data_IF_454522935861
#
_entry.id   IF_454522935861
#
_cell.length_a   1.000
_cell.length_b   1.000
_cell.length_c   1.000
_cell.angle_alpha   90.00
_cell.angle_beta   90.00
_cell.angle_gamma   90.00
#
_symmetry.space_group_name_H-M   'P 1'
#
loop_
_entity.id
_entity.type
_entity.pdbx_description
1 polymer ?
#
# COMPACT_ATOMS: atom_id res chain seq x y z
N UNK A 1 -2.47 -27.66 17.73
CA UNK A 1 -2.46 -26.62 19.48
C UNK A 1 -1.48 -25.26 18.82
N UNK A 2 -2.20 -24.23 18.89
CA UNK A 2 -1.68 -22.88 18.96
C UNK A 2 -0.42 -22.96 19.59
N UNK A 3 0.90 -22.53 19.46
CA UNK A 3 2.05 -22.51 19.79
C UNK A 3 2.05 -20.91 19.95
N UNK A 4 2.15 -20.81 21.89
CA UNK A 4 2.53 -19.86 22.41
C UNK A 4 3.47 -19.07 22.26
N UNK A 5 3.53 -18.11 21.10
CA UNK A 5 4.87 -17.10 20.38
C UNK A 5 4.57 -16.08 21.63
N UNK A 6 5.23 -16.28 22.71
CA UNK A 6 6.45 -15.02 23.42
C UNK A 6 6.67 -14.08 22.83
N UNK A 7 6.05 -12.98 22.09
CA UNK A 7 6.63 -11.98 22.06
C UNK A 7 7.73 -10.99 22.78
N UNK A 8 8.88 -11.79 22.85
CA UNK A 8 9.86 -10.89 23.73
C UNK A 8 10.50 -9.70 22.57
N UNK A 9 9.87 -8.94 22.66
CA UNK A 9 11.01 -7.71 22.02
C UNK A 9 11.11 -6.35 22.83
N UNK A 10 11.44 -5.66 22.50
CA UNK A 10 11.96 -4.19 23.48
C UNK A 10 10.60 -3.35 22.84
N UNK A 11 10.26 -2.63 23.32
CA UNK A 11 9.36 -1.61 23.29
C UNK A 11 9.47 -0.91 22.16
N UNK A 12 8.30 -0.57 21.01
CA UNK A 12 9.07 0.51 19.67
C UNK A 12 8.27 1.66 20.21
N UNK A 13 8.91 2.88 20.13
CA UNK A 13 8.55 4.12 20.29
C UNK A 13 8.08 4.69 19.38
N UNK A 14 6.90 5.11 18.70
CA UNK A 14 6.97 5.54 17.13
C UNK A 14 6.70 6.73 16.96
N UNK A 15 7.22 7.04 15.96
CA UNK A 15 6.90 8.55 15.56
C UNK A 15 5.76 9.59 14.97
N UNK A 16 5.77 10.57 14.57
CA UNK A 16 4.96 10.64 14.00
C UNK A 16 4.19 10.77 12.74
N UNK A 17 5.16 9.63 11.94
CA UNK A 17 5.01 9.26 10.59
C UNK A 17 4.04 7.54 11.03
N UNK A 18 4.46 6.99 11.87
CA UNK A 18 3.95 6.17 12.47
C UNK A 18 2.09 5.83 13.21
N UNK A 19 1.60 7.53 13.26
CA UNK A 19 0.40 7.94 13.78
C UNK A 19 -0.87 7.80 12.84
N UNK A 20 -0.54 6.82 11.82
CA UNK A 20 -1.47 6.76 10.85
C UNK A 20 -2.91 6.07 11.12
N UNK A 21 -3.89 7.17 11.24
CA UNK A 21 -5.39 6.26 12.08
C UNK A 21 -5.85 4.91 11.13
N UNK A 22 -5.00 4.90 10.32
CA UNK A 22 -5.46 3.51 9.39
C UNK A 22 -4.80 1.96 9.46
N UNK A 23 -5.78 1.20 8.88
CA UNK A 23 -5.00 -0.12 8.70
C UNK A 23 -4.72 -0.10 6.96
N UNK A 24 -4.03 -0.91 6.56
CA UNK A 24 -3.71 -1.44 5.59
C UNK A 24 -4.18 -2.58 5.59
N UNK A 25 -5.14 -2.94 4.65
CA UNK A 25 -5.78 -4.24 4.22
C UNK A 25 -5.28 -4.60 2.46
N UNK A 26 -4.69 -5.99 2.54
CA UNK A 26 -3.99 -6.72 1.51
C UNK A 26 -5.31 -7.96 1.50
N UNK A 27 -5.58 -8.44 0.16
CA UNK A 27 -6.89 -9.43 0.11
C UNK A 27 -6.08 -9.79 -1.16
N UNK A 28 -5.61 -11.29 -1.38
CA UNK A 28 -4.98 -12.08 -2.26
C UNK A 28 -6.32 -13.56 -2.85
N UNK A 29 -6.58 -13.55 -3.95
CA UNK A 29 -7.49 -14.84 -4.27
C UNK A 29 -6.55 -15.87 -4.93
N UNK A 30 -6.79 -17.29 -4.94
CA UNK A 30 -6.26 -17.86 -5.33
C UNK A 30 -6.58 -19.02 -6.05
N UNK A 31 -6.25 -19.61 -6.91
CA UNK A 31 -6.98 -20.59 -7.60
C UNK A 31 -6.27 -21.96 -7.15
N UNK A 32 -6.82 -22.85 -6.97
CA UNK A 32 -5.89 -24.49 -6.64
C UNK A 32 -6.34 -24.55 -5.17
N UNK A 33 -5.84 -25.95 -4.66
CA UNK A 33 -5.81 -25.84 -2.97
C UNK A 33 -4.51 -25.12 -2.36
N UNK A 34 -5.09 -23.98 -1.73
CA UNK A 34 -4.22 -22.89 -0.90
C UNK A 34 -4.73 -23.54 0.78
N UNK A 35 -4.08 -24.83 1.46
CA UNK A 35 -4.30 -24.85 2.60
C UNK A 35 -4.28 -23.81 3.65
N UNK A 36 -5.28 -23.75 4.94
CA UNK A 36 -5.12 -23.09 5.64
C UNK A 36 -3.90 -23.02 6.61
N UNK A 37 -3.37 -24.10 6.63
CA UNK A 37 -2.21 -24.39 7.55
C UNK A 37 -0.83 -24.13 6.61
N UNK A 38 -1.00 -24.00 5.84
CA UNK A 38 0.62 -23.26 5.11
C UNK A 38 0.78 -22.30 5.28
N UNK A 39 -0.64 -21.11 5.04
CA UNK A 39 -0.75 -20.12 4.83
C UNK A 39 -0.91 -19.36 6.87
N UNK A 40 -1.11 -20.32 7.44
CA UNK A 40 -0.72 -20.31 8.59
C UNK A 40 0.66 -20.38 9.47
N UNK A 41 1.45 -21.45 9.03
CA UNK A 41 2.71 -21.41 8.71
C UNK A 41 3.30 -20.18 8.07
N UNK A 42 3.18 -19.91 7.26
CA UNK A 42 3.71 -18.81 6.48
C UNK A 42 3.60 -17.69 7.05
N UNK A 43 2.64 -17.33 7.25
CA UNK A 43 2.26 -15.95 8.28
C UNK A 43 3.23 -16.35 9.86
N UNK A 44 2.85 -17.03 10.20
CA UNK A 44 3.82 -17.31 11.51
C UNK A 44 4.70 -17.05 11.56
N UNK A 45 5.91 -17.43 10.61
CA UNK A 45 7.17 -17.25 10.39
C UNK A 45 7.37 -15.89 10.13
N UNK A 46 6.30 -14.91 9.67
CA UNK A 46 6.38 -13.52 9.00
C UNK A 46 6.32 -12.96 10.45
N UNK A 47 5.20 -13.43 11.20
CA UNK A 47 5.30 -13.14 12.26
C UNK A 47 6.85 -12.96 13.26
N UNK A 48 7.55 -14.27 12.99
CA UNK A 48 8.82 -14.75 13.86
C UNK A 48 9.54 -13.51 13.68
N UNK A 49 9.85 -12.88 12.32
CA UNK A 49 10.56 -11.61 11.91
C UNK A 49 9.68 -10.15 11.97
N UNK A 50 8.83 -10.46 12.40
CA UNK A 50 8.01 -9.20 12.58
C UNK A 50 7.10 -9.20 14.13
N UNK A 51 8.00 -9.25 15.46
CA UNK A 51 7.00 -9.22 16.24
C UNK A 51 6.34 -8.46 16.62
N UNK A 52 6.50 -7.64 16.63
CA UNK A 52 6.03 -6.34 17.12
C UNK A 52 4.75 -6.33 16.15
N UNK A 53 4.09 -7.08 15.28
CA UNK A 53 2.95 -7.00 14.50
C UNK A 53 1.80 -7.58 15.84
N UNK A 54 2.35 -8.46 16.76
CA UNK A 54 1.62 -9.30 17.29
C UNK A 54 1.71 -8.19 18.59
N UNK A 55 1.95 -7.53 18.56
CA UNK A 55 2.16 -6.50 19.93
C UNK A 55 0.59 -5.46 20.02
N UNK A 56 0.68 -4.85 20.91
CA UNK A 56 -0.28 -3.63 21.05
C UNK A 56 0.04 -2.90 21.15
N UNK A 57 -0.69 -1.53 20.79
CA UNK A 57 -0.72 -0.01 20.78
C UNK A 57 -1.13 0.36 22.02
N UNK A 58 0.41 1.14 23.22
CA UNK A 58 0.08 2.04 24.40
C UNK A 58 0.38 3.26 23.82
N UNK A 59 -0.45 4.07 23.44
CA UNK A 59 -0.09 5.39 23.22
C UNK A 59 0.52 5.48 21.86
N UNK A 60 2.00 6.13 22.53
CA UNK A 60 3.00 6.04 20.99
C UNK A 60 4.14 5.09 21.28
N UNK A 61 3.64 3.81 21.35
CA UNK A 61 4.64 2.98 21.63
C UNK A 61 3.74 1.84 21.28
N UNK A 62 4.42 0.82 20.66
CA UNK A 62 4.12 -0.89 20.41
C UNK A 62 4.82 -1.53 21.44
N UNK A 63 3.86 -1.96 22.43
CA UNK A 63 4.39 -3.00 23.14
C UNK A 63 4.46 -4.23 23.41
N UNK A 64 5.12 -5.33 23.82
CA UNK A 64 4.59 -6.64 23.67
C UNK A 64 3.73 -6.79 24.42
N UNK A 65 3.06 -7.91 23.49
CA UNK A 65 1.49 -8.73 23.97
C UNK A 65 2.08 -10.25 24.30
N UNK A 66 0.91 -10.81 25.61
CA UNK A 66 0.86 -11.88 25.73
C UNK A 66 -0.64 -12.51 24.47
N UNK A 67 -0.13 -12.28 22.83
CA UNK A 67 -1.05 -12.74 21.84
C UNK A 67 -0.56 -13.89 21.49
N UNK A 68 -1.91 -14.79 21.38
CA UNK A 68 -1.48 -15.80 19.97
C UNK A 68 -2.57 -15.26 19.06
N UNK A 69 -0.98 -15.33 17.90
CA UNK A 69 -1.83 -15.33 16.45
C UNK A 69 -2.43 -16.46 15.97
N UNK A 70 -4.04 -16.61 15.97
CA UNK A 70 -4.39 -17.52 14.97
C UNK A 70 -5.14 -17.06 13.46
N UNK A 71 -4.92 -18.02 12.77
CA UNK A 71 -5.32 -17.68 11.25
C UNK A 71 -7.12 -17.99 11.50
N UNK A 72 -7.98 -16.82 11.34
CA UNK A 72 -9.46 -17.04 10.96
C UNK A 72 -9.68 -17.84 9.92
N UNK A 73 -10.27 -18.78 10.19
CA UNK A 73 -10.87 -19.87 9.13
C UNK A 73 -12.37 -19.83 8.34
N UNK A 74 -12.76 -19.09 7.35
CA UNK A 74 -14.11 -19.45 7.40
C UNK A 74 -14.71 -20.28 5.92
N UNK A 75 -15.33 -21.21 6.15
CA UNK A 75 -15.88 -21.20 4.87
C UNK A 75 -17.03 -20.87 4.56
N UNK A 76 -17.22 -20.55 3.04
CA UNK A 76 -18.48 -20.11 2.28
C UNK A 76 -19.29 -20.77 1.52
N UNK A 77 -20.79 -20.85 1.32
CA UNK A 77 -20.94 -22.24 0.48
C UNK A 77 -20.70 -21.18 -1.02
N UNK A 78 -20.72 -22.39 -2.16
CA UNK A 78 -20.48 -22.39 -3.57
C UNK A 78 -21.39 -21.11 -3.95
N UNK A 79 -22.70 -21.36 -3.30
CA UNK A 79 -23.89 -20.77 -3.97
C UNK A 79 -23.71 -19.07 -4.05
N UNK A 80 -22.69 -18.61 -3.38
CA UNK A 80 -22.44 -16.72 -3.25
C UNK A 80 -22.11 -16.18 -4.70
N UNK A 81 -22.33 -17.12 -5.76
CA UNK A 81 -22.29 -16.63 -7.33
C UNK A 81 -20.64 -16.53 -7.90
N UNK A 82 -19.86 -16.94 -6.87
CA UNK A 82 -18.49 -16.33 -7.08
C UNK A 82 -17.78 -17.73 -7.77
N UNK A 83 -17.46 -17.51 -9.28
CA UNK A 83 -17.66 -18.51 -10.63
C UNK A 83 -15.98 -18.74 -10.62
N UNK A 84 -15.12 -16.98 -10.79
CA UNK A 84 -14.04 -17.28 -10.85
C UNK A 84 -13.18 -15.94 -10.11
N UNK A 85 -12.32 -15.62 -10.24
CA UNK A 85 -11.07 -14.69 -9.65
C UNK A 85 -11.82 -13.18 -9.96
N UNK A 86 -12.59 -12.70 -10.88
CA UNK A 86 -12.82 -11.69 -10.86
C UNK A 86 -13.95 -11.23 -10.62
N UNK A 87 -14.98 -12.23 -10.11
CA UNK A 87 -15.83 -11.91 -9.12
C UNK A 87 -15.71 -12.13 -7.93
N UNK A 88 -14.47 -12.81 -7.78
CA UNK A 88 -13.62 -13.09 -5.98
C UNK A 88 -13.38 -11.63 -6.21
N UNK A 89 -12.84 -10.84 -6.87
CA UNK A 89 -11.88 -9.57 -6.74
C UNK A 89 -13.35 -8.72 -6.43
N UNK A 90 -13.96 -8.49 -7.09
CA UNK A 90 -15.68 -7.66 -6.74
C UNK A 90 -15.73 -8.12 -5.54
N UNK A 91 -16.15 -9.06 -4.62
CA UNK A 91 -16.69 -9.53 -4.00
C UNK A 91 -15.66 -8.89 -2.77
N UNK A 92 -14.45 -8.81 -2.88
CA UNK A 92 -13.44 -8.49 -1.71
C UNK A 92 -13.22 -7.27 -1.21
N UNK A 93 -13.89 -6.15 -2.22
CA UNK A 93 -14.25 -4.90 -1.60
C UNK A 93 -15.46 -5.03 -0.71
N UNK A 94 -16.05 -6.15 -0.36
CA UNK A 94 -16.77 -6.45 0.80
C UNK A 94 -16.19 -6.83 2.00
N UNK A 95 -16.32 -6.03 3.32
CA UNK A 95 -15.68 -6.56 4.43
C UNK A 95 -15.97 -7.85 4.65
N UNK A 96 -15.87 -9.06 4.07
CA UNK A 96 -15.99 -10.03 4.65
C UNK A 96 -14.79 -11.25 4.46
N UNK A 97 -14.01 -10.69 3.84
CA UNK A 97 -12.87 -11.16 3.54
C UNK A 97 -11.44 -10.62 4.53
N UNK A 98 -11.73 -9.48 4.80
CA UNK A 98 -11.37 -9.00 5.84
C UNK A 98 -11.45 -9.29 7.48
N UNK A 99 -10.46 -9.77 8.35
CA UNK A 99 -10.35 -10.06 9.54
C UNK A 99 -11.30 -8.92 10.39
N UNK A 100 -12.17 -8.89 10.96
CA UNK A 100 -12.92 -7.53 11.85
C UNK A 100 -11.82 -7.09 13.18
N UNK A 101 -11.41 -5.44 12.75
CA UNK A 101 -10.53 -4.75 13.39
C UNK A 101 -10.95 -4.92 15.07
N UNK A 102 -10.31 -5.40 15.80
CA UNK A 102 -9.70 -5.05 17.39
C UNK A 102 -9.26 -3.80 17.48
N UNK A 103 -9.72 -3.25 18.28
CA UNK A 103 -8.56 -1.95 18.27
C UNK A 103 -7.37 -2.20 18.99
N UNK A 104 -7.29 -3.43 19.48
CA UNK A 104 -6.57 -3.77 20.41
C UNK A 104 -5.02 -4.78 19.46
N UNK A 105 -5.37 -5.05 18.15
CA UNK A 105 -4.47 -6.14 17.97
C UNK A 105 -3.84 -5.06 16.13
N UNK A 106 -2.69 -5.76 16.26
CA UNK A 106 -1.66 -4.81 14.73
C UNK A 106 -1.65 -5.37 13.80
N UNK A 107 -2.21 -6.75 13.49
CA UNK A 107 -2.25 -7.66 12.46
C UNK A 107 -3.48 -8.75 12.80
N UNK A 108 -4.14 -8.78 11.74
CA UNK A 108 -4.89 -10.17 11.60
C UNK A 108 -4.45 -11.08 10.13
N UNK A 109 -5.23 -11.79 10.11
CA UNK A 109 -5.85 -12.64 9.12
C UNK A 109 -6.60 -13.28 8.63
N UNK A 110 -7.33 -13.75 7.78
CA UNK A 110 -8.27 -14.74 7.34
C UNK A 110 -8.18 -15.60 5.89
N UNK A 111 -8.18 -16.73 6.73
CA UNK A 111 -8.68 -17.31 5.22
C UNK A 111 -9.94 -17.97 4.91
N UNK A 112 -10.41 -17.48 3.26
CA UNK A 112 -11.61 -17.98 3.28
C UNK A 112 -11.68 -18.47 2.13
N UNK A 113 -11.94 -20.13 2.17
CA UNK A 113 -12.37 -21.44 1.20
C UNK A 113 -13.86 -21.08 0.36
N UNK A 114 -14.18 -21.05 -0.87
CA UNK A 114 -15.16 -21.14 -1.32
C UNK A 114 -15.70 -23.23 -1.74
N UNK A 115 -16.68 -23.37 -0.69
CA UNK A 115 -17.15 -24.72 -1.03
C UNK A 115 -17.92 -24.81 -2.62
N UNK A 116 -17.48 -26.40 -2.91
CA UNK A 116 -17.35 -26.53 -4.64
C UNK A 116 -16.67 -25.78 -5.66
N UNK A 117 -15.95 -24.79 -5.19
CA UNK A 117 -14.82 -24.68 -5.62
C UNK A 117 -13.48 -24.78 -5.49
N UNK A 118 -12.33 -24.40 -6.63
CA UNK A 118 -10.55 -24.33 -6.67
C UNK A 118 -10.22 -23.05 -6.10
N UNK A 119 -11.30 -22.24 -4.89
CA UNK A 119 -11.34 -21.03 -4.92
C UNK A 119 -10.55 -20.65 -3.24
N UNK A 120 -9.46 -20.03 -3.24
CA UNK A 120 -9.51 -19.24 -1.59
C UNK A 120 -9.00 -18.08 -1.58
N UNK A 121 -9.26 -17.33 -0.88
CA UNK A 121 -9.15 -15.94 -0.42
C UNK A 121 -7.78 -16.14 0.92
N UNK A 122 -6.91 -15.14 1.31
CA UNK A 122 -6.43 -14.72 1.76
C UNK A 122 -6.63 -13.41 2.66
N UNK A 123 -7.10 -12.87 3.41
CA UNK A 123 -7.50 -11.27 3.49
C UNK A 123 -6.41 -11.10 5.03
N UNK A 124 -5.13 -10.37 4.61
CA UNK A 124 -4.83 -9.97 5.75
C UNK A 124 -4.86 -8.46 6.19
N UNK A 125 -4.79 -7.94 7.32
CA UNK A 125 -5.03 -6.51 7.80
C UNK A 125 -3.82 -6.28 8.98
N UNK A 126 -3.06 -4.91 8.62
CA UNK A 126 -2.11 -4.50 9.33
C UNK A 126 -2.27 -3.27 9.92
N UNK A 127 -1.95 -2.91 10.98
CA UNK A 127 -2.03 -1.40 11.36
C UNK A 127 -1.09 -0.45 10.88
N UNK A 128 -1.17 0.84 10.00
CA UNK A 128 -0.38 1.32 9.22
C UNK A 128 0.52 2.33 10.11
N UNK A 129 0.08 2.18 11.93
CA UNK A 129 1.05 2.34 12.56
C UNK A 129 2.02 2.01 12.76
N UNK A 130 1.88 -0.06 12.73
CA UNK A 130 3.31 -0.72 12.46
C UNK A 130 3.67 -0.86 11.62
N UNK A 131 3.55 -0.89 10.31
CA UNK A 131 4.30 -0.73 8.89
C UNK A 131 3.45 0.47 8.12
N UNK A 132 4.66 0.24 6.90
CA UNK A 132 3.69 0.87 5.56
C UNK A 132 4.13 -0.01 4.65
N UNK A 133 3.44 0.28 3.65
CA UNK A 133 3.36 -0.49 2.14
C UNK A 133 4.82 -1.23 1.84
N UNK A 134 5.84 -0.66 2.04
CA UNK A 134 6.88 -1.52 1.90
C UNK A 134 7.38 -1.81 3.33
N UNK A 135 7.27 -1.56 4.17
CA UNK A 135 7.12 -2.72 5.45
C UNK A 135 6.37 -4.32 5.47
N UNK A 136 4.89 -3.55 4.95
CA UNK A 136 4.20 -4.49 4.56
C UNK A 136 4.58 -5.72 3.49
N UNK A 137 5.63 -5.40 2.26
CA UNK A 137 6.31 -5.98 1.03
C UNK A 137 7.61 -6.45 1.73
N UNK A 138 8.43 -5.89 2.87
CA UNK A 138 8.98 -6.91 3.65
C UNK A 138 8.63 -8.37 4.69
N UNK A 139 7.40 -7.71 4.98
CA UNK A 139 6.47 -8.79 5.78
C UNK A 139 6.60 -10.13 5.22
N UNK A 140 5.52 -9.88 3.83
CA UNK A 140 5.14 -10.73 2.97
C UNK A 140 5.79 -11.75 2.27
N UNK A 141 7.71 -10.73 2.32
CA UNK A 141 8.79 -11.77 1.62
C UNK A 141 9.11 -12.92 2.65
N UNK A 142 9.18 -12.36 4.00
CA UNK A 142 9.22 -13.09 5.04
C UNK A 142 8.34 -14.51 5.65
N UNK A 143 7.08 -14.01 5.00
CA UNK A 143 5.88 -15.27 4.96
C UNK A 143 6.55 -16.17 4.23
N UNK A 144 7.13 -16.38 2.94
CA UNK A 144 7.55 -16.68 1.70
C UNK A 144 8.82 -17.13 1.12
N UNK A 145 9.80 -16.45 2.06
CA UNK A 145 11.18 -16.85 1.88
C UNK A 145 11.38 -18.43 2.01
N UNK A 146 11.27 -19.00 2.96
CA UNK A 146 11.48 -20.31 3.60
C UNK A 146 10.98 -21.21 1.91
N UNK A 147 9.68 -20.89 1.31
CA UNK A 147 9.72 -21.66 0.46
C UNK A 147 10.15 -21.51 -0.76
N UNK A 148 10.87 -20.28 -1.42
CA UNK A 148 11.55 -19.51 -1.88
C UNK A 148 12.88 -20.55 -1.99
N UNK A 149 13.46 -20.65 -0.73
CA UNK A 149 14.58 -20.90 -0.54
C UNK A 149 15.37 -19.90 -0.33
N UNK A 150 15.14 -18.81 -0.50
CA UNK A 150 15.79 -17.28 -0.75
C UNK A 150 16.25 -17.25 0.42
N UNK A 151 17.30 -16.43 1.51
CA UNK A 151 17.63 -16.02 2.85
C UNK A 151 16.92 -14.63 2.29
N UNK A 152 16.60 -13.96 3.52
CA UNK A 152 16.26 -12.37 4.00
C UNK A 152 16.99 -11.80 4.35
N UNK A 153 17.06 -10.38 4.06
CA UNK A 153 18.04 -9.65 4.66
C UNK A 153 17.35 -9.35 5.95
N UNK A 154 18.67 -8.85 7.03
CA UNK A 154 18.25 -8.71 8.04
C UNK A 154 17.25 -7.16 8.42
N UNK A 155 16.43 -7.20 8.72
CA UNK A 155 15.52 -6.37 9.09
C UNK A 155 15.69 -5.41 10.08
N UNK A 156 15.02 -3.85 10.28
CA UNK A 156 15.76 -2.85 11.04
C UNK A 156 14.12 -2.79 11.78
N UNK A 157 14.01 -2.91 12.86
CA UNK A 157 12.97 -2.73 12.93
C UNK A 157 13.09 -1.50 14.07
N UNK A 158 14.11 -1.32 14.71
CA UNK A 158 14.15 0.08 15.73
C UNK A 158 13.84 1.54 15.04
N UNK A 159 12.81 2.10 15.88
CA UNK A 159 12.57 3.35 15.25
C UNK A 159 13.16 4.67 15.31
N UNK A 160 13.78 5.23 14.14
CA UNK A 160 14.78 6.09 14.29
C UNK A 160 14.01 7.15 13.96
N UNK A 161 13.79 7.83 14.94
CA UNK A 161 13.36 9.30 15.33
C UNK A 161 14.38 10.01 14.76
N UNK A 162 15.32 9.75 14.74
CA UNK A 162 17.19 10.77 14.41
C UNK A 162 17.76 10.34 12.84
N UNK A 163 16.86 9.49 12.02
CA UNK A 163 17.23 9.74 10.59
C UNK A 163 17.51 11.23 10.09
N UNK A 164 18.88 11.73 9.96
CA UNK A 164 18.77 13.26 9.81
C UNK A 164 19.16 14.26 10.59
N UNK A 165 19.39 13.86 12.10
CA UNK A 165 19.45 14.61 13.28
C UNK A 165 20.87 15.06 12.93
N UNK A 166 21.43 15.10 11.93
CA UNK A 166 22.55 16.14 11.90
C UNK A 166 22.42 16.94 10.38
N UNK A 167 21.50 17.97 10.92
CA UNK A 167 20.66 18.61 9.93
C UNK A 167 21.32 19.92 9.91
N UNK A 168 22.47 20.35 9.45
CA UNK A 168 22.37 21.60 8.29
C UNK A 168 21.57 21.70 7.69
N UNK A 169 20.58 23.12 7.37
CA UNK A 169 19.89 23.25 6.17
C UNK A 169 19.29 24.19 6.47
N UNK A 170 18.67 24.87 5.29
CA UNK A 170 17.56 25.96 5.39
C UNK A 170 16.43 25.52 5.69
N UNK A 171 16.04 26.05 7.04
CA UNK A 171 14.42 26.10 7.58
C UNK A 171 13.27 26.42 6.98
N UNK A 172 13.12 26.31 5.79
CA UNK A 172 11.77 26.07 4.91
C UNK A 172 11.43 24.84 4.48
N UNK A 173 10.08 25.03 4.76
CA UNK A 173 9.02 23.73 4.47
C UNK A 173 9.50 23.63 2.70
N UNK A 174 9.04 22.44 2.53
CA UNK A 174 9.40 21.93 1.26
C UNK A 174 8.13 22.24 0.59
N UNK A 175 8.04 22.28 -0.87
CA UNK A 175 7.37 22.08 -1.75
C UNK A 175 6.24 21.34 -1.46
N UNK A 176 4.91 22.21 -1.42
CA UNK A 176 3.76 21.28 -0.98
C UNK A 176 3.46 20.79 0.62
N UNK A 177 4.46 21.24 1.01
CA UNK A 177 4.40 21.19 2.98
C UNK A 177 3.49 22.40 3.68
N UNK A 178 3.09 22.52 4.51
CA UNK A 178 3.07 23.70 5.42
C UNK A 178 2.98 23.14 6.95
N UNK A 179 3.05 23.75 7.66
CA UNK A 179 3.48 23.72 9.12
C UNK A 179 1.70 23.08 9.85
N UNK A 180 2.10 22.30 10.68
CA UNK A 180 0.48 21.93 11.69
C UNK A 180 -0.01 23.22 12.49
N UNK A 181 -0.84 24.07 12.16
CA UNK A 181 -1.38 25.02 12.68
C UNK A 181 -2.79 24.12 13.65
N UNK A 182 -2.07 23.27 14.34
CA UNK A 182 -3.60 22.63 15.60
C UNK A 182 -4.57 22.72 14.80
N UNK A 183 -4.12 21.34 13.71
CA UNK A 183 -5.54 21.09 13.47
C UNK A 183 -5.59 19.73 12.98
N UNK A 184 -6.16 19.25 13.54
CA UNK A 184 -6.85 17.80 13.07
C UNK A 184 -6.86 17.62 11.73
N UNK A 185 -6.39 16.51 11.06
CA UNK A 185 -7.30 16.33 9.99
C UNK A 185 -8.27 16.02 9.49
N UNK A 186 -8.87 16.91 10.23
CA UNK A 186 -10.60 16.32 9.44
C UNK A 186 -10.97 17.27 8.33
N UNK A 187 -9.79 17.29 7.16
CA UNK A 187 -10.81 17.51 6.18
C UNK A 187 -12.20 16.20 5.49
N UNK A 188 -13.02 16.68 5.31
CA UNK A 188 -14.10 15.68 5.57
C UNK A 188 -13.92 15.32 4.14
N UNK A 189 -13.14 14.14 4.14
CA UNK A 189 -12.96 13.67 2.17
C UNK A 189 -14.72 12.81 2.11
N UNK A 190 -14.92 13.58 1.64
CA UNK A 190 -16.70 12.84 0.74
C UNK A 190 -16.58 11.61 0.42
N UNK A 191 -17.44 10.75 1.32
CA UNK A 191 -17.11 9.47 1.14
C UNK A 191 -16.74 9.51 -0.22
N UNK A 192 -15.55 8.68 -0.41
CA UNK A 192 -15.56 8.24 -2.10
C UNK A 192 -15.41 6.70 -2.64
N UNK A 193 -16.19 6.04 -2.70
CA UNK A 193 -16.63 4.70 -3.30
C UNK A 193 -15.40 4.56 -4.12
N UNK A 194 -14.47 3.26 -3.71
CA UNK A 194 -13.23 3.31 -4.37
C UNK A 194 -13.89 2.52 -5.76
N UNK A 195 -13.14 2.92 -7.14
CA UNK A 195 -13.69 2.52 -7.77
C UNK A 195 -11.94 1.58 -8.73
N UNK A 196 -12.17 0.30 -9.38
CA UNK A 196 -11.08 -0.82 -9.06
C UNK A 196 -11.65 -1.27 -10.59
N UNK A 197 -10.07 -0.89 -11.80
CA UNK A 197 -10.27 -1.50 -12.91
C UNK A 197 -9.00 -2.14 -13.43
N UNK A 198 -8.85 -3.06 -14.39
CA UNK A 198 -7.33 -3.42 -14.66
C UNK A 198 -7.40 -2.97 -16.10
N UNK A 199 -6.26 -2.82 -16.64
CA UNK A 199 -5.47 -2.09 -17.97
C UNK A 199 -4.79 -3.21 -18.44
N UNK A 200 -4.90 -4.07 -19.56
CA UNK A 200 -3.78 -4.92 -20.30
C UNK A 200 -2.43 -3.67 -20.29
N UNK A 201 -0.96 -4.57 -20.15
CA UNK A 201 -0.18 -3.69 -20.16
C UNK A 201 0.45 -3.89 -21.57
N UNK A 202 -0.44 -4.46 -22.68
CA UNK A 202 0.41 -4.67 -24.16
C UNK A 202 -0.10 -3.66 -24.53
N UNK A 203 -1.55 -2.87 -24.14
CA UNK A 203 -2.47 -1.57 -24.05
C UNK A 203 -1.78 -0.85 -24.04
N UNK A 204 -1.23 -0.94 -22.75
CA UNK A 204 -0.65 1.07 -22.13
C UNK A 204 0.60 0.64 -23.10
N UNK A 205 1.84 -0.45 -23.63
CA UNK A 205 2.54 -0.57 -24.15
C UNK A 205 2.64 -0.01 -25.63
N UNK A 206 1.32 -0.18 -26.26
CA UNK A 206 1.17 -0.17 -27.39
C UNK A 206 0.94 1.73 -27.48
N UNK A 207 -0.18 1.88 -26.88
CA UNK A 207 -0.76 3.57 -26.58
C UNK A 207 0.33 4.34 -26.34
N UNK A 208 1.23 4.12 -25.25
CA UNK A 208 2.27 4.92 -25.39
C UNK A 208 3.64 4.93 -25.50
N UNK A 209 4.09 3.78 -26.66
CA UNK A 209 5.50 3.12 -27.30
C UNK A 209 5.89 2.67 -26.16
N UNK A 210 5.81 2.47 -25.18
CA UNK A 210 6.59 2.22 -24.11
C UNK A 210 7.40 1.15 -23.71
N UNK A 211 8.42 0.77 -23.62
CA UNK A 211 9.25 -0.39 -23.95
C UNK A 211 9.96 -0.94 -22.72
N UNK A 212 9.37 -0.49 -21.49
CA UNK A 212 9.94 -0.77 -20.32
C UNK A 212 8.52 -0.92 -19.24
N UNK A 213 8.62 -1.46 -18.20
CA UNK A 213 7.45 -1.54 -17.59
C UNK A 213 7.38 -0.45 -16.58
N UNK A 214 8.83 -0.10 -16.17
CA UNK A 214 8.91 1.43 -15.41
C UNK A 214 8.16 2.49 -16.18
N UNK A 215 8.52 2.42 -17.46
CA UNK A 215 8.09 3.25 -18.78
C UNK A 215 6.70 3.44 -18.55
N UNK A 216 6.14 1.91 -18.67
CA UNK A 216 4.66 1.87 -19.25
C UNK A 216 3.79 2.58 -17.85
N UNK A 217 4.32 1.84 -16.78
CA UNK A 217 4.00 2.45 -15.73
C UNK A 217 3.82 3.95 -15.11
N UNK A 218 4.89 4.74 -15.38
CA UNK A 218 4.94 6.26 -15.31
C UNK A 218 4.14 6.78 -16.41
N UNK A 219 4.22 6.32 -17.59
CA UNK A 219 3.38 7.35 -18.77
C UNK A 219 1.84 7.07 -18.43
N UNK A 220 1.34 6.02 -18.04
CA UNK A 220 0.30 5.41 -17.54
C UNK A 220 -0.40 5.92 -16.46
N UNK A 221 0.56 6.41 -15.49
CA UNK A 221 0.36 7.41 -13.89
C UNK A 221 0.09 8.93 -14.43
N UNK A 222 1.19 9.21 -15.34
CA UNK A 222 0.82 10.56 -15.43
C UNK A 222 -0.05 11.05 -16.46
N UNK A 223 -0.59 10.02 -17.24
CA UNK A 223 -1.79 10.41 -18.28
C UNK A 223 -3.19 10.41 -17.56
N UNK A 224 -3.14 9.27 -16.23
CA UNK A 224 -4.71 9.19 -15.33
C UNK A 224 -4.50 10.31 -14.88
N UNK A 225 -3.85 10.84 -14.19
CA UNK A 225 -3.46 12.06 -13.50
C UNK A 225 -3.49 12.90 -14.43
N UNK A 226 -3.51 13.47 -15.26
CA UNK A 226 -4.13 14.61 -16.18
C UNK A 226 -5.23 14.66 -16.68
N UNK A 227 -5.65 13.51 -16.63
CA UNK A 227 -7.12 12.88 -17.17
C UNK A 227 -8.14 13.81 -16.23
N UNK A 228 -7.42 14.20 -14.96
CA UNK A 228 -7.95 14.75 -13.62
C UNK A 228 -7.71 16.44 -13.49
N UNK A 229 -6.76 16.81 -14.27
CA UNK A 229 -6.04 18.56 -14.30
C UNK A 229 -6.85 19.53 -13.55
N UNK A 230 -8.56 19.44 -14.31
CA UNK A 230 -8.89 20.31 -13.78
C UNK A 230 -9.52 20.09 -12.12
N UNK A 231 -9.52 18.78 -12.20
CA UNK A 231 -10.06 18.83 -10.26
C UNK A 231 -8.92 18.93 -9.57
N UNK A 232 -7.64 18.49 -9.73
CA UNK A 232 -6.76 18.54 -9.16
C UNK A 232 -5.71 19.22 -10.15
N UNK A 233 -5.16 20.27 -10.22
CA UNK A 233 -4.21 21.33 -10.41
C UNK A 233 -2.42 20.72 -10.03
N UNK A 234 -2.66 19.89 -9.25
CA UNK A 234 -1.59 19.24 -8.50
C UNK A 234 -1.52 17.94 -7.95
N UNK A 235 -0.05 17.09 -8.33
CA UNK A 235 0.12 15.26 -8.53
C UNK A 235 0.81 15.59 -6.75
N UNK A 236 0.38 14.87 -5.85
CA UNK A 236 1.15 14.42 -4.64
C UNK A 236 1.57 13.17 -4.94
N UNK A 237 2.79 13.01 -5.21
CA UNK A 237 3.56 11.60 -5.84
C UNK A 237 4.36 10.98 -4.18
N UNK A 238 3.76 9.86 -3.54
CA UNK A 238 4.24 9.15 -2.85
C UNK A 238 6.06 8.44 -2.72
N UNK A 239 6.85 8.96 -1.96
CA UNK A 239 8.11 8.54 -2.37
C UNK A 239 8.90 7.63 -0.91
N UNK A 240 9.31 6.36 -1.46
CA UNK A 240 9.95 5.84 -0.18
C UNK A 240 11.26 6.65 -0.48
N UNK A 241 12.08 6.93 0.86
CA UNK A 241 13.34 7.13 1.14
C UNK A 241 14.41 5.85 1.78
N UNK A 242 13.85 4.96 1.61
CA UNK A 242 14.90 4.08 2.52
C UNK A 242 16.03 3.56 1.35
N UNK A 243 17.03 3.27 2.05
CA UNK A 243 18.41 3.52 1.44
C UNK A 243 19.10 4.81 1.17
N UNK A 244 18.53 5.78 1.49
CA UNK A 244 18.76 7.29 1.78
C UNK A 244 19.18 8.09 3.49
N UNK A 245 19.55 8.69 3.15
CA UNK A 245 20.18 9.66 4.40
C UNK A 245 19.91 8.58 5.58
N UNK A 246 20.87 7.69 5.68
CA UNK A 246 21.14 6.43 6.71
C UNK A 246 19.64 5.65 7.34
N UNK A 247 18.79 5.90 6.28
CA UNK A 247 17.61 5.10 6.37
C UNK A 247 18.01 3.52 5.99
N UNK A 248 18.11 2.52 6.96
CA UNK A 248 18.29 1.13 6.04
C UNK A 248 16.75 0.82 4.91
N UNK A 249 17.77 0.01 3.77
CA UNK A 249 16.50 -0.19 2.77
C UNK A 249 15.86 -1.37 3.47
N UNK A 250 16.07 -2.25 4.67
CA UNK A 250 14.65 -3.33 5.19
C UNK A 250 14.68 -2.45 6.68
N UNK A 251 14.18 -1.13 6.74
CA UNK A 251 13.45 -0.96 7.94
C UNK A 251 12.56 -1.04 7.58
N UNK A 252 11.11 -1.25 8.66
CA UNK A 252 9.92 -1.62 8.73
C UNK A 252 8.88 -0.62 9.45
N UNK A 253 9.05 0.05 9.49
CA UNK A 253 8.51 1.30 10.33
C UNK A 253 8.06 2.05 8.61
N UNK A 254 6.80 3.10 8.70
CA UNK A 254 6.89 3.78 8.45
C UNK A 254 7.90 5.16 7.93
N UNK A 255 7.82 5.32 7.11
CA UNK A 255 9.06 6.14 5.97
C UNK A 255 8.60 7.04 5.01
N UNK A 256 8.59 7.87 4.77
CA UNK A 256 8.06 8.37 3.49
C UNK A 256 7.70 10.05 3.35
N UNK A 257 7.16 10.35 1.81
CA UNK A 257 7.66 12.00 1.63
C UNK A 257 6.77 11.97 0.40
N UNK A 258 6.39 12.89 0.26
CA UNK A 258 5.06 13.38 -0.64
C UNK A 258 6.17 13.93 -1.90
N UNK A 259 6.42 13.62 -3.25
CA UNK A 259 7.16 15.15 -3.91
C UNK A 259 5.57 15.56 -4.36
N UNK A 260 5.59 17.08 -4.45
CA UNK A 260 4.31 17.83 -5.36
C UNK A 260 5.51 18.05 -6.75
N UNK A 261 3.99 18.54 -7.41
CA UNK A 261 4.07 18.37 -8.83
C UNK A 261 3.11 18.88 -9.95
N UNK A 262 3.27 19.64 -10.32
CA UNK A 262 2.38 20.42 -11.38
C UNK A 262 1.27 19.29 -12.18
N UNK A 263 -0.02 19.00 -12.43
CA UNK A 263 -0.80 18.16 -12.72
C UNK A 263 -0.75 18.33 -14.50
N UNK A 264 -0.01 18.46 -15.09
CA UNK A 264 0.10 18.59 -17.04
C UNK A 264 0.88 17.32 -17.31
N UNK A 265 -0.01 16.91 -18.18
CA UNK A 265 0.47 15.35 -18.77
C UNK A 265 1.79 15.03 -19.41
N UNK A 266 2.84 15.97 -19.84
CA UNK A 266 3.79 16.16 -20.49
C UNK A 266 4.77 16.25 -19.52
N UNK A 267 4.58 17.75 -18.51
CA UNK A 267 5.52 17.86 -17.62
C UNK A 267 5.50 16.69 -16.58
N UNK A 268 4.15 16.22 -16.31
CA UNK A 268 3.99 14.74 -14.87
C UNK A 268 5.00 14.03 -15.39
N UNK A 269 5.12 13.63 -16.75
CA UNK A 269 5.93 12.00 -17.30
C UNK A 269 6.88 12.20 -17.06
N UNK A 270 8.02 13.55 -17.08
CA UNK A 270 9.16 13.55 -17.17
C UNK A 270 9.43 13.86 -15.52
N UNK A 271 8.64 14.75 -15.09
CA UNK A 271 9.16 14.74 -13.58
C UNK A 271 8.74 13.16 -12.72
N UNK A 272 7.98 12.55 -13.12
CA UNK A 272 7.99 10.96 -12.91
C UNK A 272 9.14 10.24 -13.11
N UNK A 273 9.65 10.51 -14.37
CA UNK A 273 10.96 9.83 -14.50
C UNK A 273 12.02 10.44 -13.86
N UNK A 274 12.24 11.49 -13.80
CA UNK A 274 13.32 12.14 -13.03
C UNK A 274 13.35 11.92 -11.78
N UNK A 275 12.45 11.29 -10.80
CA UNK A 275 12.00 10.89 -9.50
C UNK A 275 12.89 9.53 -9.27
N UNK A 276 13.42 8.84 -10.40
CA UNK A 276 14.29 7.69 -10.47
C UNK A 276 15.59 8.06 -10.95
N UNK A 277 15.98 9.16 -11.20
CA UNK A 277 17.42 9.57 -10.98
C UNK A 277 18.16 10.08 -10.00
N UNK A 278 19.38 10.00 -10.07
CA UNK A 278 20.18 10.56 -8.97
C UNK A 278 19.94 11.68 -8.03
N UNK A 279 19.40 12.67 -9.54
CA UNK A 279 18.79 13.75 -8.91
C UNK A 279 17.62 13.92 -8.11
N UNK A 280 16.50 13.01 -8.42
CA UNK A 280 14.82 12.39 -7.84
C UNK A 280 15.28 12.16 -6.72
N UNK A 281 16.55 10.87 -6.39
CA UNK A 281 16.97 10.33 -5.09
C UNK A 281 17.17 11.38 -3.76
N UNK A 282 17.84 12.49 -4.78
CA UNK A 282 18.32 13.59 -4.01
C UNK A 282 17.45 14.46 -3.63
N UNK A 283 16.59 14.68 -4.19
CA UNK A 283 15.03 15.44 -4.08
C UNK A 283 14.47 15.18 -2.92
N UNK A 284 14.40 13.57 -3.11
CA UNK A 284 12.97 12.76 -2.07
C UNK A 284 14.10 13.02 -0.48
N UNK A 285 15.36 12.36 -0.44
CA UNK A 285 16.22 12.90 0.64
C UNK A 285 15.99 13.89 1.40
N UNK A 286 16.17 15.28 0.05
CA UNK A 286 16.38 16.26 0.81
C UNK A 286 14.81 17.09 1.57
N UNK A 287 13.99 16.35 0.76
CA UNK A 287 12.17 16.71 1.20
C UNK A 287 12.22 16.21 2.77
N UNK A 288 12.41 14.92 2.70
CA UNK A 288 12.56 13.92 3.79
C UNK A 288 13.19 14.73 5.16
N UNK A 289 14.59 15.19 5.09
CA UNK A 289 14.96 15.65 5.56
C UNK A 289 14.56 17.11 5.98
N UNK A 290 14.58 17.61 5.37
CA UNK A 290 13.79 19.11 5.66
C UNK A 290 12.67 19.12 6.74
N UNK A 291 11.44 17.98 6.40
CA UNK A 291 10.17 17.53 7.04
C UNK A 291 10.70 17.15 8.61
N UNK A 292 11.55 15.94 8.62
CA UNK A 292 12.31 15.40 9.94
C UNK A 292 12.85 16.97 11.15
N UNK A 293 13.78 18.00 10.27
CA UNK A 293 14.16 19.11 10.83
C UNK A 293 13.12 20.26 11.48
N UNK A 294 11.94 20.01 10.63
CA UNK A 294 10.75 20.77 11.21
C UNK A 294 10.34 20.19 12.53
N UNK A 295 10.17 18.91 12.25
CA UNK A 295 9.53 18.07 13.62
C UNK A 295 10.08 17.83 14.68
N UNK A 296 12.02 18.62 14.72
CA UNK A 296 12.55 17.81 15.66
C UNK A 296 12.78 19.28 16.12
N UNK A 297 12.12 20.46 15.57
CA UNK A 297 12.38 21.69 16.22
C UNK A 297 10.53 21.86 16.50
N UNK A 298 9.68 20.91 16.52
CA UNK A 298 8.68 21.49 17.31
C UNK A 298 7.50 22.45 16.20
N UNK A 299 7.87 21.89 14.82
CA UNK A 299 7.41 22.65 13.44
C UNK A 299 6.59 21.41 12.91
N UNK A 300 5.55 20.36 13.05
CA UNK A 300 5.62 19.14 12.22
C UNK A 300 4.66 19.94 10.83
N UNK A 301 5.23 19.61 10.07
CA UNK A 301 5.07 19.55 8.43
C UNK A 301 3.63 19.16 8.15
N UNK A 302 2.96 18.94 7.49
CA UNK A 302 1.46 18.66 7.05
C UNK A 302 2.03 18.80 5.51
N UNK A 303 1.45 17.74 4.93
CA UNK A 303 0.99 18.34 3.41
C UNK A 303 -0.30 19.14 2.79
N UNK A 304 -0.38 19.61 1.64
CA UNK A 304 -1.27 19.95 1.44
C UNK A 304 -2.52 19.18 0.72
N UNK A 305 -3.55 19.54 0.94
CA UNK A 305 -4.55 18.36 0.85
C UNK A 305 -5.16 18.13 -0.68
N UNK A 306 -5.28 19.44 -0.96
CA UNK A 306 -5.87 19.18 -2.60
C UNK A 306 -4.92 18.56 -3.67
N UNK A 307 -3.96 18.02 -3.54
CA UNK A 307 -3.31 17.77 -4.42
C UNK A 307 -3.73 16.11 -4.85
N UNK A 308 -3.65 15.75 -6.13
CA UNK A 308 -4.33 14.36 -6.55
C UNK A 308 -3.15 13.33 -5.81
N UNK A 309 -3.11 12.64 -4.56
CA UNK A 309 -2.14 11.70 -4.38
C UNK A 309 -2.14 11.10 -5.47
N UNK A 310 -0.86 10.46 -5.48
CA UNK A 310 -0.18 8.96 -6.43
C UNK A 310 0.07 8.35 -5.87
N UNK A 311 0.45 6.90 -5.43
CA UNK A 311 0.77 6.13 -5.18
C UNK A 311 1.15 4.77 -6.01
N UNK A 312 2.22 4.66 -6.34
CA UNK A 312 3.16 3.03 -7.48
C UNK A 312 2.86 2.33 -6.30
N UNK A 313 2.55 1.27 -6.35
CA UNK A 313 2.53 0.34 -4.96
C UNK A 313 3.84 -1.04 -5.67
N UNK A 314 4.20 -1.36 -4.31
CA UNK A 314 5.48 -1.89 -5.17
C UNK A 314 4.93 -3.65 -5.33
N UNK A 315 5.60 -4.22 -6.43
CA UNK A 315 5.39 -5.49 -7.03
C UNK A 315 5.42 -6.16 -5.77
N UNK A 316 6.09 -6.42 -5.20
CA UNK A 316 6.59 -7.75 -4.12
C UNK A 316 5.44 -7.73 -3.06
N UNK A 317 4.45 -6.75 -3.24
CA UNK A 317 2.95 -7.16 -2.13
C UNK A 317 2.34 -7.73 -3.16
N UNK A 318 2.03 -7.82 -4.20
CA UNK A 318 0.91 -8.32 -4.96
C UNK A 318 1.19 -9.82 -5.40
N UNK A 319 2.95 -9.64 -5.92
CA UNK A 319 3.79 -10.65 -6.59
C UNK A 319 3.66 -12.34 -5.42
N UNK A 320 3.05 -12.58 -4.81
CA UNK A 320 3.58 -13.32 -3.44
C UNK A 320 3.01 -14.65 -4.00
N UNK A 321 3.48 -15.62 -3.72
CA UNK A 321 2.71 -17.59 -4.08
C UNK A 321 3.27 -18.07 -2.43
N UNK A 322 2.32 -17.69 -1.87
CA UNK A 322 2.24 -18.51 -0.54
C UNK A 322 1.81 -20.06 -0.13
N UNK A 323 1.99 -20.79 -1.83
CA UNK A 323 1.65 -21.93 -1.57
C UNK A 323 1.06 -22.59 -3.01
N UNK A 324 0.12 -22.47 -3.89
CA UNK A 324 -0.44 -22.94 -4.63
C UNK A 324 0.18 -22.04 -5.87
N UNK A 325 1.22 -21.24 -6.11
CA UNK A 325 1.31 -20.08 -7.10
C UNK A 325 1.39 -18.96 -6.78
N UNK A 326 1.34 -17.89 -7.47
CA UNK A 326 0.79 -16.75 -7.79
C UNK A 326 -0.59 -16.37 -7.50
N UNK A 327 -1.14 -15.74 -6.50
CA UNK A 327 -2.29 -15.33 -6.82
C UNK A 327 -2.84 -14.82 -7.80
N UNK A 328 -4.26 -15.03 -8.26
CA UNK A 328 -4.78 -14.70 -9.91
C UNK A 328 -4.82 -13.03 -9.52
N UNK A 329 -5.36 -12.40 -8.18
CA UNK A 329 -5.09 -11.26 -7.81
C UNK A 329 -4.93 -10.70 -6.57
N UNK A 330 -4.53 -9.57 -6.37
CA UNK A 330 -4.20 -9.00 -5.05
C UNK A 330 -4.75 -7.24 -5.13
N UNK A 331 -4.92 -7.43 -4.68
CA UNK A 331 -5.60 -5.99 -3.99
C UNK A 331 -5.68 -5.34 -2.94
N UNK A 332 -4.82 -4.31 -2.63
CA UNK A 332 -4.24 -3.15 -1.38
C UNK A 332 -5.26 -2.40 -1.14
N UNK A 333 -6.32 -2.55 -0.20
CA UNK A 333 -7.46 -1.60 0.00
C UNK A 333 -7.41 -1.02 0.94
N UNK A 334 -7.08 0.14 0.70
CA UNK A 334 -7.40 1.94 1.54
C UNK A 334 -8.48 2.20 1.98
N UNK A 335 -9.54 2.38 3.09
CA UNK A 335 -10.57 2.84 2.80
C UNK A 335 -10.74 4.16 3.06
N UNK A 336 -9.28 5.32 3.71
CA UNK A 336 -9.06 6.60 4.18
C UNK A 336 -8.44 7.39 3.09
N UNK A 337 -7.67 7.12 1.78
CA UNK A 337 -7.10 7.91 1.17
C UNK A 337 -7.97 8.43 -0.47
N UNK A 338 -7.87 10.13 -0.27
CA UNK A 338 -8.31 9.88 -1.49
C UNK A 338 -7.26 9.80 -2.53
N UNK A 339 -6.97 9.42 -4.01
CA UNK A 339 -6.24 9.12 -4.57
C UNK A 339 -6.09 8.17 -5.77
N UNK A 340 -5.05 8.17 -6.22
CA UNK A 340 -4.92 6.90 -7.34
C UNK A 340 -3.79 6.21 -6.65
N UNK A 341 -3.76 4.97 -6.68
CA UNK A 341 -3.21 3.48 -6.85
C UNK A 341 -2.85 2.94 -7.99
N UNK A 342 -1.79 2.63 -8.48
CA UNK A 342 -1.35 1.83 -9.21
C UNK A 342 -0.42 0.99 -8.67
N UNK A 343 -0.95 -0.24 -9.08
CA UNK A 343 -0.12 -1.49 -9.09
C UNK A 343 0.08 -2.44 -10.49
N UNK A 344 0.50 -3.57 -10.32
CA UNK A 344 0.67 -4.64 -11.20
C UNK A 344 -0.08 -5.75 -10.59
N UNK A 345 -0.57 -6.69 -11.63
CA UNK A 345 -0.96 -7.73 -11.30
C UNK A 345 -0.42 -9.23 -10.74
N UNK A 346 -0.52 -10.02 -10.04
CA UNK A 346 0.84 -10.72 -9.90
C UNK A 346 1.35 -11.47 -10.80
N UNK A 347 0.70 -11.47 -12.36
CA UNK A 347 0.87 -12.26 -13.09
C UNK A 347 1.69 -11.28 -14.08
N UNK A 348 1.79 -10.05 -13.49
CA UNK A 348 2.29 -8.79 -14.73
C UNK A 348 1.80 -8.63 -15.92
N UNK A 349 0.97 -9.27 -16.20
CA UNK A 349 -0.03 -8.96 -17.32
C UNK A 349 -0.98 -7.54 -17.60
N UNK A 350 -1.12 -7.00 -16.57
CA UNK A 350 -2.10 -5.67 -16.35
C UNK A 350 -1.66 -4.63 -15.42
N UNK A 351 -2.00 -3.74 -15.19
CA UNK A 351 -2.15 -2.56 -14.30
C UNK A 351 -3.13 -2.62 -13.59
N UNK A 352 -3.23 -2.68 -12.60
CA UNK A 352 -4.57 -2.65 -11.56
C UNK A 352 -4.74 -1.35 -11.14
N UNK A 353 -5.44 -0.15 -11.66
CA UNK A 353 -5.70 0.99 -10.89
C UNK A 353 -7.14 0.77 -10.15
N UNK A 354 -6.69 1.67 -8.74
CA UNK A 354 -7.45 1.92 -7.88
C UNK A 354 -7.66 3.51 -7.64
N UNK A 355 -9.24 3.76 -7.68
CA UNK A 355 -9.18 4.93 -7.37
C UNK A 355 -10.26 5.34 -6.42
N UNK A 356 -9.93 6.08 -5.37
CA UNK A 356 -10.72 6.72 -3.95
C UNK A 356 -11.03 7.88 -4.34
N UNK A 357 -11.92 8.90 -5.25
CA UNK A 357 -12.14 9.76 -5.95
C UNK A 357 -13.65 10.02 -5.69
N UNK A 358 -14.30 11.32 -5.66
CA UNK A 358 -15.73 11.60 -5.49
C UNK A 358 -16.21 11.01 -6.89
N UNK A 359 -17.42 10.03 -6.69
CA UNK A 359 -18.22 9.02 -7.35
C UNK A 359 -18.08 8.97 -8.72
N UNK A 360 -17.98 10.49 -9.41
CA UNK A 360 -17.71 10.70 -10.77
C UNK A 360 -16.60 11.08 -11.22
N UNK A 361 -15.97 11.00 -11.13
CA UNK A 361 -14.33 10.72 -11.34
C UNK A 361 -13.58 9.91 -11.45
N UNK A 362 -14.40 8.34 -11.09
CA UNK A 362 -13.77 7.13 -11.14
C UNK A 362 -14.79 6.95 -12.77
N UNK A 363 -15.72 7.23 -13.18
CA UNK A 363 -16.32 7.03 -14.13
C UNK A 363 -15.51 7.69 -15.10
N UNK A 364 -15.13 9.20 -14.87
CA UNK A 364 -14.42 9.79 -16.10
C UNK A 364 -13.34 9.13 -16.47
N UNK A 365 -12.68 8.52 -15.58
CA UNK A 365 -11.00 8.13 -15.65
C UNK A 365 -11.65 6.72 -16.69
N UNK A 366 -12.78 5.70 -16.69
CA UNK A 366 -12.98 4.82 -17.14
C UNK A 366 -13.34 5.33 -18.19
N UNK A 367 -13.71 6.07 -19.05
CA UNK A 367 -14.59 6.68 -20.14
C UNK A 367 -13.30 7.13 -20.80
N UNK A 368 -12.27 7.73 -19.98
CA UNK A 368 -11.34 8.49 -20.75
C UNK A 368 -10.33 7.13 -21.48
N UNK A 369 -10.15 5.89 -20.62
CA UNK A 369 -9.24 4.81 -21.22
C UNK A 369 -9.94 3.84 -21.84
N UNK A 370 -11.10 3.89 -22.29
CA UNK A 370 -11.93 3.28 -23.15
C UNK A 370 -11.59 4.11 -24.67
N UNK A 371 -12.02 5.40 -24.42
CA UNK A 371 -12.00 6.75 -25.82
C UNK A 371 -10.24 6.56 -26.06
N UNK A 372 -9.25 6.14 -25.11
CA UNK A 372 -7.91 6.10 -25.37
C UNK A 372 -7.58 4.58 -25.73
N UNK A 373 -8.56 3.49 -26.05
CA UNK A 373 -8.44 2.62 -26.90
C UNK A 373 -7.72 1.10 -25.66
N UNK A 374 -7.18 1.56 -24.53
CA UNK A 374 -6.29 1.12 -23.23
C UNK A 374 -7.93 -0.01 -22.76
N UNK A 375 -8.71 -0.08 -23.02
CA UNK A 375 -9.51 -1.73 -22.99
C UNK A 375 -9.94 -1.84 -21.78
N UNK A 376 -10.21 -1.16 -20.45
CA UNK A 376 -10.09 -1.35 -19.29
C UNK A 376 -10.95 -2.00 -18.96
N UNK A 377 -10.61 -2.95 -18.07
CA UNK A 377 -11.82 -4.08 -17.11
C UNK A 377 -12.47 -3.42 -16.13
N UNK A 378 -13.35 -3.36 -15.73
CA UNK A 378 -13.77 -3.14 -14.49
C UNK A 378 -14.17 -4.01 -13.62
N UNK A 379 -13.51 -4.20 -12.20
CA UNK A 379 -13.34 -5.13 -11.59
C UNK A 379 -14.21 -4.92 -10.47
N UNK A 380 -14.70 -3.72 -10.45
CA UNK A 380 -15.85 -2.80 -8.89
C UNK A 380 -16.15 -1.53 -9.44
N UNK A 381 -17.75 -1.55 -9.56
CA UNK A 381 -17.83 -0.29 -9.36
C UNK A 381 -18.78 0.22 -7.96
N UNK A 382 -17.80 0.66 -7.06
CA UNK A 382 -18.93 1.06 -5.68
C UNK A 382 -20.43 1.05 -5.82
N UNK A 383 -21.08 0.30 -4.84
CA UNK A 383 -22.32 0.16 -4.56
C UNK A 383 -22.93 2.18 -4.84
N UNK A 384 -23.79 2.51 -5.46
CA UNK A 384 -24.57 3.55 -5.22
C UNK A 384 -25.22 3.54 -4.54
N UNK A 385 -24.88 4.22 -3.11
CA UNK A 385 -25.56 4.38 -2.31
C UNK A 385 -26.64 5.03 -2.45
#
# INVERSE_FOLDING_TARGET
MPRSATTDFEPLDLSVDDLLPTDIELVMGYRGELAAEHCAAALERGLGAFPHLIGKLEGMRIVPSVGVFALETVELPGAMGIRNLEEMALASQSATFIPEGRADTLFAARWTRFQETDLSVLGIRVSHAAVDGTGLALFINECTAARRGVATPALFHERCHAFGTKLDGEDKAPHGYREAEGATQEDSLARSSPTLFAIPLENVRGHFQATTLLDSRLRLAAWLCAALESHFPEVALWCDPRGLNGIPATYTGNVGCYLHFANRADELTKQLKATATRAGFQRIADTHRRIKLAESRGRPLVWKSHALQLNLVPHAVTGTDFGTGLPGYAILLSRNSSGLRISLTPDTSRFLIETCLPDCLGDVLLEKCNEAGLEPSPWCRGAKS
#
